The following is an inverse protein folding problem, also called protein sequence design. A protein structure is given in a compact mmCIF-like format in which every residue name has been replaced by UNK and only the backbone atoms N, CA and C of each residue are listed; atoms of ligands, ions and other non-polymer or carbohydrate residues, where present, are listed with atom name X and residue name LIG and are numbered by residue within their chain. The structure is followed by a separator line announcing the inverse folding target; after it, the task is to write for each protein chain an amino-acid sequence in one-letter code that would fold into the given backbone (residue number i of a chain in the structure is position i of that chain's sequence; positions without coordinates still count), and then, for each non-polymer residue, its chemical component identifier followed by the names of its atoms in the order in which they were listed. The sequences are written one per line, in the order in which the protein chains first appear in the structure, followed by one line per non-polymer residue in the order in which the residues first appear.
data_IF_169438251806
#
_entry.id   IF_169438251806
#
_cell.length_a   1.000
_cell.length_b   1.000
_cell.length_c   1.000
_cell.angle_alpha   90.00
_cell.angle_beta   90.00
_cell.angle_gamma   90.00
#
_symmetry.space_group_name_H-M   'P 1'
#
loop_
_entity.id
_entity.type
_entity.pdbx_description
1 polymer ?
#
# COMPACT_ATOMS: atom_id res chain seq x y z
N UNK A 1 12.04 -0.87 -3.41
CA UNK A 1 11.54 0.24 -4.07
C UNK A 1 11.60 0.96 -3.50
N UNK A 2 13.24 1.63 -4.10
CA UNK A 2 13.61 2.90 -3.91
C UNK A 2 13.60 4.39 -4.19
N UNK A 3 12.14 4.54 -5.72
CA UNK A 3 12.43 5.19 -5.92
C UNK A 3 10.68 6.32 -5.78
N UNK A 4 9.64 5.57 -4.93
CA UNK A 4 8.86 5.88 -4.84
C UNK A 4 7.72 5.12 -3.54
N UNK A 5 7.79 3.69 -2.92
CA UNK A 5 6.95 3.17 -2.15
C UNK A 5 7.19 3.03 -1.09
N UNK A 6 8.66 2.39 -1.04
CA UNK A 6 9.41 2.19 0.40
C UNK A 6 10.49 1.69 0.45
N UNK A 7 11.67 2.13 1.54
CA UNK A 7 12.87 1.77 1.29
C UNK A 7 12.72 0.20 1.79
N UNK A 8 12.73 -0.34 0.89
CA UNK A 8 13.16 -1.60 1.10
C UNK A 8 13.79 -2.53 0.50
N UNK A 9 15.15 -2.54 1.34
CA UNK A 9 16.50 -3.21 1.09
C UNK A 9 16.73 -4.62 0.20
N UNK A 10 15.96 -5.38 0.27
CA UNK A 10 15.65 -6.87 -0.09
C UNK A 10 13.92 -7.08 -1.18
N UNK A 11 13.35 -5.80 -1.37
CA UNK A 11 12.00 -6.26 -2.11
C UNK A 11 12.22 -7.73 -2.78
N UNK A 12 11.44 -8.45 -3.00
CA UNK A 12 11.19 -9.42 -3.85
C UNK A 12 9.74 -9.76 -4.67
N UNK A 13 9.43 -9.27 -5.72
CA UNK A 13 8.07 -9.96 -6.36
C UNK A 13 7.82 -11.01 -6.09
N UNK A 14 7.51 -12.05 -5.13
CA UNK A 14 7.16 -13.38 -5.01
C UNK A 14 6.49 -13.67 -3.92
N UNK A 15 5.35 -14.05 -4.11
CA UNK A 15 4.17 -14.34 -3.36
C UNK A 15 4.71 -15.20 -1.89
N UNK A 16 4.29 -14.85 -1.03
CA UNK A 16 5.17 -14.90 0.30
C UNK A 16 5.64 -14.07 0.65
N UNK A 17 6.74 -13.50 -0.24
CA UNK A 17 7.57 -12.23 0.45
C UNK A 17 7.33 -11.23 1.60
N UNK A 18 7.80 -11.06 2.51
CA UNK A 18 7.41 -10.77 3.69
C UNK A 18 7.98 -9.07 3.53
N UNK A 19 7.82 -8.16 3.93
CA UNK A 19 8.33 -6.76 4.18
C UNK A 19 7.36 -6.01 5.10
N UNK A 20 8.15 -5.09 6.00
CA UNK A 20 7.35 -4.34 6.89
C UNK A 20 8.41 -2.68 6.65
N UNK A 21 7.64 -1.94 6.88
CA UNK A 21 7.85 -0.31 7.02
C UNK A 21 7.22 0.57 8.15
N UNK A 22 7.59 1.75 8.47
CA UNK A 22 7.24 2.22 9.82
C UNK A 22 6.42 3.61 9.20
N UNK A 23 5.65 3.51 9.35
CA UNK A 23 4.28 4.82 8.95
C UNK A 23 4.08 5.73 10.20
N UNK A 24 3.74 6.92 10.25
CA UNK A 24 3.45 7.62 11.08
C UNK A 24 1.98 8.04 10.59
N UNK A 25 1.10 8.45 12.57
CA UNK A 25 -0.10 8.24 12.34
C UNK A 25 -0.10 9.94 12.18
N UNK A 26 -1.89 10.25 12.27
CA UNK A 26 -2.07 11.50 12.05
C UNK A 26 -1.63 12.48 13.49
N UNK A 27 -1.21 11.94 14.41
CA UNK A 27 -0.94 12.54 15.96
C UNK A 27 0.82 12.23 15.82
N UNK A 28 1.49 11.78 14.97
CA UNK A 28 3.20 11.08 15.20
C UNK A 28 2.71 10.23 15.84
N UNK A 29 2.18 8.97 16.12
CA UNK A 29 2.14 7.72 16.82
C UNK A 29 3.15 7.03 15.22
N UNK A 30 4.01 6.20 16.25
CA UNK A 30 4.82 5.25 14.72
C UNK A 30 3.71 3.66 14.95
N UNK A 31 3.65 3.52 13.91
CA UNK A 31 3.19 2.27 13.37
C UNK A 31 3.79 1.12 12.52
N UNK A 32 4.72 0.29 12.62
CA UNK A 32 4.71 -0.90 12.09
C UNK A 32 4.43 -1.98 11.53
N UNK A 33 4.03 -1.22 9.96
CA UNK A 33 3.57 -2.44 9.06
C UNK A 33 3.98 -3.55 8.55
N UNK A 34 3.36 -4.51 8.88
CA UNK A 34 3.60 -5.88 7.99
C UNK A 34 3.00 -6.12 7.40
N UNK A 35 3.73 -6.59 6.09
CA UNK A 35 3.36 -7.38 5.00
C UNK A 35 3.52 -8.30 4.09
N UNK A 36 2.69 -9.19 3.29
CA UNK A 36 3.42 -10.10 2.94
C UNK A 36 2.57 -10.34 1.85
N UNK A 37 3.24 -10.63 0.07
CA UNK A 37 3.50 -10.75 -1.25
C UNK A 37 2.20 -11.77 -0.94
N UNK A 38 0.80 -11.64 -1.50
CA UNK A 38 -0.31 -12.64 -1.65
C UNK A 38 -0.54 -13.37 -2.72
N UNK A 39 -0.20 -12.22 -4.09
CA UNK A 39 -0.39 -12.52 -5.26
C UNK A 39 0.77 -11.60 -6.25
N UNK A 40 1.09 -12.00 -7.48
CA UNK A 40 2.00 -11.39 -7.98
C UNK A 40 1.36 -11.87 -9.72
N UNK A 41 1.06 -11.05 -10.17
CA UNK A 41 0.88 -11.46 -11.77
C UNK A 41 1.42 -10.17 -12.13
N UNK A 42 2.90 -10.79 -12.94
CA UNK A 42 3.77 -9.44 -13.97
C UNK A 42 2.91 -8.54 -14.66
N UNK A 43 2.85 -6.78 -14.73
CA UNK A 43 2.74 -6.18 -15.37
C UNK A 43 1.02 -6.15 -15.30
N UNK A 44 0.34 -6.78 -14.23
CA UNK A 44 -1.08 -6.71 -14.26
C UNK A 44 -1.50 -6.54 -12.98
N UNK A 45 -1.12 -6.96 -11.76
CA UNK A 45 -1.47 -7.34 -10.71
C UNK A 45 -0.90 -7.28 -9.59
N UNK A 46 -0.30 -6.57 -8.56
CA UNK A 46 0.33 -7.06 -7.69
C UNK A 46 -0.89 -6.93 -6.05
N UNK A 47 -0.75 -7.72 -5.51
CA UNK A 47 -1.44 -8.08 -4.08
C UNK A 47 -1.10 -8.44 -2.82
N UNK A 48 -0.73 -7.60 -1.72
CA UNK A 48 -0.50 -8.26 -0.52
C UNK A 48 -1.57 -7.57 0.78
N UNK A 49 -0.67 -8.17 1.81
CA UNK A 49 -1.58 -8.12 2.99
C UNK A 49 -1.23 -7.13 4.03
N UNK A 50 -1.91 -6.18 4.40
CA UNK A 50 -1.39 -4.97 5.42
C UNK A 50 -2.00 -5.61 7.27
N UNK A 51 -1.07 -5.49 7.89
CA UNK A 51 -1.16 -4.99 9.02
C UNK A 51 -0.12 -4.67 9.76
N UNK A 52 -0.14 -4.76 11.47
CA UNK A 52 0.04 -3.40 12.03
C UNK A 52 0.71 -4.10 13.14
N UNK A 53 2.48 -3.75 13.31
CA UNK A 53 2.64 -4.73 14.76
C UNK A 53 2.21 -4.76 16.21
N UNK A 54 1.80 -5.46 16.68
CA UNK A 54 0.51 -5.20 17.85
C UNK A 54 -0.76 -4.86 18.21
N UNK A 55 -1.21 -4.73 16.54
CA UNK A 55 -2.88 -4.53 16.33
C UNK A 55 -3.25 -5.65 15.98
N UNK A 56 -4.72 -5.58 16.55
CA UNK A 56 -5.36 -6.89 15.52
C UNK A 56 -6.01 -5.99 14.02
N UNK A 57 -6.46 -7.22 13.56
CA UNK A 57 -6.82 -7.24 11.92
C UNK A 57 -5.91 -7.07 11.14
N UNK A 58 -6.54 -7.71 9.69
CA UNK A 58 -5.62 -7.71 7.91
C UNK A 58 -6.31 -7.25 7.20
N UNK A 59 -5.90 -6.32 6.62
CA UNK A 59 -6.09 -5.63 5.35
C UNK A 59 -5.80 -6.12 3.77
N UNK A 60 -6.24 -5.65 2.93
CA UNK A 60 -5.78 -6.61 1.74
C UNK A 60 -5.27 -5.51 0.84
N UNK A 61 -4.11 -5.11 0.08
CA UNK A 61 -4.21 -4.09 -0.61
C UNK A 61 -3.70 -4.97 -2.08
N UNK A 62 -4.21 -4.18 -3.01
CA UNK A 62 -4.33 -4.94 -4.41
C UNK A 62 -4.22 -3.79 -5.20
N UNK A 63 -2.99 -3.66 -6.17
CA UNK A 63 -2.60 -2.96 -7.10
C UNK A 63 -3.37 -4.22 -8.81
N UNK A 64 -4.02 -3.30 -9.28
CA UNK A 64 -4.54 -3.72 -10.87
C UNK A 64 -3.35 -2.64 -11.89
N UNK A 65 -3.50 -3.25 -13.02
CA UNK A 65 -2.84 -2.47 -14.14
C UNK A 65 -3.32 -2.69 -15.30
N UNK A 66 -4.28 -1.41 -15.95
CA UNK A 66 -4.78 -1.97 -16.85
C UNK A 66 -4.66 -1.13 -18.05
N UNK A 67 -4.04 -1.76 -19.15
CA UNK A 67 -3.44 -1.02 -20.72
C UNK A 67 -5.12 -0.47 -20.96
N UNK A 68 -4.94 0.79 -21.25
CA UNK A 68 -5.39 1.72 -21.84
C UNK A 68 -5.10 2.70 -22.95
N UNK A 69 -4.93 2.14 -24.41
CA UNK A 69 -4.38 2.79 -25.68
C UNK A 69 -2.90 3.31 -25.68
N UNK A 70 -2.53 4.19 -25.20
CA UNK A 70 -1.03 5.06 -25.03
C UNK A 70 -0.99 5.26 -23.24
N UNK A 71 -2.01 4.81 -22.54
CA UNK A 71 -2.06 5.32 -20.94
C UNK A 71 -1.67 3.72 -20.51
N UNK A 72 -1.72 3.92 -19.46
CA UNK A 72 -1.87 3.05 -18.08
C UNK A 72 -2.91 3.31 -16.86
N UNK A 73 -3.49 2.66 -16.54
CA UNK A 73 -4.84 2.60 -15.71
C UNK A 73 -4.53 1.99 -14.67
N UNK A 74 -3.92 2.60 -13.19
CA UNK A 74 -3.61 2.01 -12.15
C UNK A 74 -4.69 2.25 -11.32
N UNK A 75 -5.58 0.70 -10.86
CA UNK A 75 -6.59 0.85 -9.91
C UNK A 75 -5.80 0.03 -8.48
N UNK A 76 -6.07 1.12 -7.32
CA UNK A 76 -5.70 0.64 -6.24
C UNK A 76 -7.19 0.10 -5.10
N UNK A 77 -6.81 -1.18 -5.23
CA UNK A 77 -7.85 -1.20 -3.62
C UNK A 77 -7.69 -1.76 -2.49
N UNK A 78 -8.30 -1.08 -1.28
CA UNK A 78 -7.35 -1.39 -0.01
C UNK A 78 -9.25 -1.84 0.92
N UNK A 79 -8.71 -3.54 0.83
CA UNK A 79 -10.37 -3.78 1.55
C UNK A 79 -9.98 -4.64 2.80
N UNK A 80 -10.95 -4.67 4.06
CA UNK A 80 -10.46 -5.53 5.36
C UNK A 80 -10.35 -4.52 5.62
N UNK A 81 -11.03 -3.32 5.61
CA UNK A 81 -10.18 -2.46 6.82
C UNK A 81 -11.49 -2.08 8.22
N UNK A 82 -12.39 -3.20 7.84
CA UNK A 82 -13.08 -3.46 9.17
C UNK A 82 -12.78 -4.60 10.07
N UNK A 83 -11.76 -5.03 9.87
CA UNK A 83 -10.82 -5.64 10.96
C UNK A 83 -10.08 -4.90 11.75
N UNK A 84 -9.61 -4.13 11.01
CA UNK A 84 -8.87 -3.19 12.37
C UNK A 84 -9.62 -2.66 13.47
N UNK A 85 -9.21 -1.76 14.85
CA UNK A 85 -10.18 -1.24 16.17
C UNK A 85 -10.71 0.02 15.09
N UNK A 86 -12.12 -0.27 15.12
CA UNK A 86 -12.90 0.91 14.30
C UNK A 86 -13.04 1.74 15.59
N UNK A 87 -12.32 1.27 16.91
CA UNK A 87 -12.33 2.46 17.88
C UNK A 87 -11.00 3.59 18.11
N UNK A 88 -10.07 3.17 16.86
CA UNK A 88 -9.21 4.14 16.80
C UNK A 88 -9.18 5.04 15.82
N UNK A 89 -8.97 6.36 15.77
CA UNK A 89 -9.23 7.18 14.56
C UNK A 89 -8.48 7.17 13.37
N UNK A 90 -6.87 6.54 13.61
CA UNK A 90 -6.01 6.38 12.62
C UNK A 90 -6.13 5.61 11.91
N UNK A 91 -7.36 4.39 12.15
CA UNK A 91 -7.63 3.38 11.54
C UNK A 91 -8.88 3.70 10.56
N UNK A 92 -9.46 4.68 10.57
CA UNK A 92 -10.45 5.12 9.97
C UNK A 92 -10.20 5.26 7.89
N UNK A 93 -10.90 4.85 7.42
CA UNK A 93 -11.03 4.19 5.97
C UNK A 93 -10.64 6.25 5.46
N UNK A 94 -10.99 6.74 5.98
CA UNK A 94 -10.83 8.44 5.07
C UNK A 94 -9.32 8.15 5.34
N UNK A 95 -8.44 8.39 6.34
CA UNK A 95 -7.46 8.24 6.51
C UNK A 95 -6.45 7.52 5.62
N UNK A 96 -6.80 5.97 5.29
CA UNK A 96 -6.53 5.52 4.29
C UNK A 96 -6.34 5.98 2.63
N UNK A 97 -7.68 6.76 2.48
CA UNK A 97 -7.94 6.80 1.36
C UNK A 97 -7.04 8.26 1.17
N UNK A 98 -6.76 9.43 2.18
CA UNK A 98 -5.96 11.00 2.30
C UNK A 98 -4.77 10.12 2.28
N UNK A 99 -4.12 8.90 2.62
CA UNK A 99 -2.76 8.40 2.30
C UNK A 99 -2.58 7.72 0.72
N UNK A 100 -3.27 6.83 0.04
CA UNK A 100 -2.98 6.57 -0.88
C UNK A 100 -3.56 7.71 -1.95
N UNK A 101 -4.31 8.96 -1.37
CA UNK A 101 -4.62 10.04 -2.63
C UNK A 101 -3.13 10.43 -3.45
N UNK A 102 -2.17 10.73 -1.82
CA UNK A 102 -1.15 11.40 -1.73
C UNK A 102 -0.03 11.04 -2.39
N UNK A 103 -0.08 9.08 -2.47
CA UNK A 103 1.74 8.74 -2.45
C UNK A 103 1.05 8.36 -4.27
N UNK A 104 -0.30 7.66 -4.62
CA UNK A 104 -0.56 7.40 -6.16
C UNK A 104 -0.56 8.85 -6.54
N UNK A 105 -1.75 9.67 -6.45
CA UNK A 105 -1.84 10.60 -7.47
C UNK A 105 -0.91 11.66 -7.22
N UNK A 106 0.01 11.90 -6.13
CA UNK A 106 1.19 12.93 -6.61
C UNK A 106 2.28 12.20 -6.94
N UNK A 107 3.14 11.46 -5.35
CA UNK A 107 4.15 11.02 -5.76
C UNK A 107 4.40 10.15 -6.87
N UNK A 108 3.77 9.01 -7.17
CA UNK A 108 3.74 8.43 -8.25
C UNK A 108 3.48 9.44 -9.51
N UNK A 109 3.09 9.71 -9.83
CA UNK A 109 2.56 10.70 -11.06
C UNK A 109 3.87 11.78 -11.06
N UNK A 110 4.39 12.36 -10.48
CA UNK A 110 5.51 12.90 -10.42
C UNK A 110 7.00 12.07 -10.82
N UNK A 111 6.49 11.15 -10.09
CA UNK A 111 8.00 9.97 -10.64
C UNK A 111 8.00 9.57 -11.60
N UNK A 112 6.79 9.67 -12.51
CA UNK A 112 6.18 9.20 -13.61
C UNK A 112 6.59 10.21 -15.10
N UNK A 113 6.10 11.29 -15.11
CA UNK A 113 5.65 12.28 -15.51
C UNK A 113 7.08 13.36 -15.03
N UNK A 114 7.82 13.21 -14.33
CA UNK A 114 9.26 14.35 -14.16
C UNK A 114 10.48 13.68 -14.40
N UNK A 115 9.99 12.97 -15.80
CA UNK A 115 11.37 12.29 -17.11
C UNK A 115 11.65 12.88 -18.03
#
# INVERSE_FOLDING_TARGET
MKLWYFDLEKFKLQKGFQFSFIGQGATGEKYIHLCEITEVVPEKKLQYSWKYKGYVGTSLVTFELFKEARKTRLKLTHEGLETFDQHNPDFASANFEAGWTELIGNLLRVHLEGK
#
